data_IF_258212254179
#
_entry.id   IF_258212254179
#
_cell.length_a   1.000
_cell.length_b   1.000
_cell.length_c   1.000
_cell.angle_alpha   90.00
_cell.angle_beta   90.00
_cell.angle_gamma   90.00
#
_symmetry.space_group_name_H-M   'P 1'
#
loop_
_entity.id
_entity.type
_entity.pdbx_description
1 polymer ?
#
# COMPACT_ATOMS: atom_id res chain seq x y z
N UNK A 1 10.28 7.40 -11.50
CA UNK A 1 9.73 6.16 -10.63
C UNK A 1 11.55 5.40 -10.81
N UNK A 2 11.69 4.18 -9.81
CA UNK A 2 12.96 3.64 -9.84
C UNK A 2 13.07 2.40 -10.63
N UNK A 3 13.83 1.87 -11.10
CA UNK A 3 13.92 1.01 -11.94
C UNK A 3 12.78 -0.32 -11.66
N UNK A 4 11.95 -1.23 -12.55
CA UNK A 4 11.43 -1.87 -11.90
C UNK A 4 12.21 -3.04 -11.32
N UNK A 5 13.09 -3.31 -11.78
CA UNK A 5 14.61 -4.28 -10.62
C UNK A 5 14.30 -3.76 -9.17
N UNK A 6 14.63 -2.48 -9.00
CA UNK A 6 14.80 -1.62 -7.51
C UNK A 6 12.87 -2.20 -6.79
N UNK A 7 12.22 -1.62 -7.54
CA UNK A 7 10.74 -1.92 -7.24
C UNK A 7 10.81 -3.35 -6.54
N UNK A 8 10.82 -4.13 -7.41
CA UNK A 8 10.67 -5.66 -7.30
C UNK A 8 11.61 -6.17 -5.68
N UNK A 9 12.81 -5.50 -5.88
CA UNK A 9 13.15 -6.11 -4.28
C UNK A 9 12.69 -5.55 -3.45
N UNK A 10 12.35 -3.77 -3.23
CA UNK A 10 11.90 -3.09 -2.00
C UNK A 10 10.22 -3.86 -1.82
N UNK A 11 9.43 -4.63 -2.73
CA UNK A 11 8.03 -4.70 -2.56
C UNK A 11 8.22 -6.34 -2.18
N UNK A 12 8.60 -7.31 -3.36
CA UNK A 12 8.88 -8.63 -2.79
C UNK A 12 10.21 -9.37 -2.63
N UNK A 13 11.71 -8.31 -2.31
CA UNK A 13 12.22 -8.84 -1.72
C UNK A 13 12.25 -8.33 -0.23
N UNK A 14 12.27 -7.10 0.22
CA UNK A 14 12.33 -6.89 1.66
C UNK A 14 10.95 -7.07 2.29
N UNK A 15 9.89 -6.74 1.46
CA UNK A 15 8.39 -6.90 2.49
C UNK A 15 7.71 -8.60 2.18
N UNK A 16 8.13 -9.04 1.43
CA UNK A 16 8.01 -10.29 0.52
C UNK A 16 6.23 -10.52 0.25
N UNK A 17 5.91 -9.27 -0.55
CA UNK A 17 4.80 -8.87 -1.12
C UNK A 17 4.99 -10.64 -2.57
N UNK A 18 4.05 -10.98 -3.09
CA UNK A 18 3.67 -11.74 -3.93
C UNK A 18 2.33 -10.76 -5.43
N UNK A 19 2.78 -11.28 -6.13
CA UNK A 19 2.00 -10.67 -7.19
C UNK A 19 0.79 -11.17 -7.23
N UNK A 20 0.07 -12.40 -6.92
CA UNK A 20 -1.22 -13.25 -5.90
C UNK A 20 -1.65 -12.28 -4.79
N UNK A 21 -1.22 -11.69 -4.40
CA UNK A 21 -1.42 -11.10 -3.20
C UNK A 21 -2.52 -10.30 -3.36
N UNK A 22 -3.33 -9.99 -2.11
CA UNK A 22 -4.44 -8.66 -2.36
C UNK A 22 -4.21 -7.65 -1.72
N UNK A 23 -3.97 -6.79 -2.49
CA UNK A 23 -2.83 -5.13 -1.43
C UNK A 23 -4.10 -4.25 -1.33
N UNK A 24 -3.72 -3.24 -0.20
CA UNK A 24 -4.52 -2.29 0.07
C UNK A 24 -3.43 -1.34 0.07
N UNK A 25 -3.26 -0.25 0.19
CA UNK A 25 -2.09 1.32 -0.18
C UNK A 25 -3.63 1.92 0.86
N UNK A 26 -2.85 2.46 1.66
CA UNK A 26 -3.69 3.62 2.51
C UNK A 26 -2.13 4.85 2.94
N UNK A 27 -2.44 5.95 3.50
CA UNK A 27 -1.69 6.87 3.95
C UNK A 27 -2.82 7.96 4.34
N UNK A 28 -2.63 9.35 4.11
CA UNK A 28 -3.37 10.04 4.87
C UNK A 28 -5.18 10.13 4.62
N UNK A 29 -4.76 10.74 3.08
CA UNK A 29 -5.89 11.17 2.33
C UNK A 29 -5.98 10.84 0.61
N UNK A 30 -5.95 9.78 0.44
CA UNK A 30 -5.28 8.87 -0.38
C UNK A 30 -4.01 9.17 -1.48
N UNK A 31 -3.44 10.38 -1.37
CA UNK A 31 -2.67 10.79 -2.30
C UNK A 31 -0.86 10.61 -2.60
N UNK A 32 -1.13 10.31 -0.88
CA UNK A 32 0.38 9.28 -1.27
C UNK A 32 0.48 8.24 -1.92
N UNK A 33 -0.51 7.32 -1.22
CA UNK A 33 -1.10 5.63 -1.61
C UNK A 33 -1.45 5.26 -3.04
N UNK A 34 -2.08 6.57 -3.85
CA UNK A 34 -2.49 6.13 -5.36
C UNK A 34 -1.01 6.30 -6.11
N UNK A 35 0.12 6.88 -5.69
CA UNK A 35 1.49 6.92 -6.05
C UNK A 35 1.64 5.49 -5.94
N UNK A 36 1.81 4.86 -4.77
CA UNK A 36 2.12 3.12 -4.59
C UNK A 36 1.40 2.36 -5.16
N UNK A 37 -0.01 2.73 -5.32
CA UNK A 37 -0.76 1.67 -6.07
C UNK A 37 -0.82 1.75 -7.60
N UNK A 38 -0.15 3.15 -8.08
CA UNK A 38 0.30 3.10 -9.40
C UNK A 38 1.66 2.11 -9.84
N UNK A 39 2.38 2.22 -8.83
CA UNK A 39 3.49 1.72 -9.00
C UNK A 39 3.29 0.09 -9.07
N UNK A 40 2.41 -0.33 -7.98
CA UNK A 40 2.02 -2.14 -7.69
C UNK A 40 1.40 -2.52 -9.14
N UNK A 41 0.13 -1.42 -9.52
CA UNK A 41 -0.59 -2.15 -10.92
C UNK A 41 0.05 -1.80 -11.86
N UNK A 42 0.88 -0.50 -12.14
CA UNK A 42 0.79 -0.28 -13.98
C UNK A 42 2.51 -1.07 -14.07
N UNK A 43 3.45 -0.65 -13.09
CA UNK A 43 5.13 -0.82 -13.45
C UNK A 43 5.03 -2.12 -12.96
N UNK A 44 4.93 -2.91 -12.27
CA UNK A 44 5.11 -4.14 -11.41
C UNK A 44 3.91 -5.16 -12.06
N UNK A 45 2.83 -4.77 -12.43
CA UNK A 45 1.92 -5.55 -12.97
C UNK A 45 0.79 -6.72 -11.95
N UNK A 46 0.70 -6.08 -10.80
CA UNK A 46 0.01 -6.93 -9.70
C UNK A 46 -1.51 -6.42 -10.13
N UNK A 47 -2.60 -7.21 -10.35
CA UNK A 47 -3.92 -7.51 -10.39
C UNK A 47 -4.66 -6.90 -9.46
N UNK A 48 -4.38 -7.06 -8.45
CA UNK A 48 -5.25 -6.90 -6.88
C UNK A 48 -4.60 -6.23 -5.85
N UNK A 49 -4.72 -4.49 -6.72
CA UNK A 49 -4.36 -4.18 -5.86
C UNK A 49 -5.21 -2.31 -6.10
N UNK A 50 -5.82 -2.64 -4.39
CA UNK A 50 -6.69 -1.13 -4.02
C UNK A 50 -6.28 0.33 -3.60
N UNK A 51 -6.65 0.65 -3.83
CA UNK A 51 -6.14 2.39 -3.00
C UNK A 51 -7.33 2.64 -1.75
N UNK A 52 -7.15 3.04 -0.71
CA UNK A 52 -8.12 3.04 0.27
C UNK A 52 -8.25 5.04 0.66
N UNK A 53 -8.70 5.54 -0.47
CA UNK A 53 -9.04 6.95 -0.44
C UNK A 53 -9.14 7.62 1.00
N UNK A 54 -10.32 6.97 1.67
CA UNK A 54 -10.35 7.66 2.99
C UNK A 54 -9.30 7.29 3.96
N UNK A 55 -8.31 6.41 3.75
CA UNK A 55 -7.00 6.73 4.70
C UNK A 55 -7.18 6.92 6.00
N UNK A 56 -6.12 7.23 6.49
CA UNK A 56 -5.75 7.70 8.05
C UNK A 56 -7.42 8.57 8.29
N UNK A 57 -7.55 9.53 7.46
CA UNK A 57 -8.53 10.72 7.80
C UNK A 57 -10.03 9.71 8.28
N UNK A 58 -10.23 8.77 7.44
CA UNK A 58 -11.49 8.29 7.68
C UNK A 58 -11.09 7.73 8.91
N UNK A 59 -9.87 6.60 8.85
CA UNK A 59 -10.13 5.76 10.20
C UNK A 59 -9.51 5.80 11.39
N UNK A 60 -8.95 6.95 11.38
CA UNK A 60 -8.58 7.39 12.96
C UNK A 60 -9.90 8.38 13.05
N UNK A 61 -10.94 8.83 12.91
CA UNK A 61 -11.65 9.22 13.14
C UNK A 61 -12.97 8.33 13.14
N UNK A 62 -12.69 6.99 12.83
CA UNK A 62 -14.32 6.36 12.53
C UNK A 62 -14.11 5.37 14.06
N UNK A 63 -15.63 5.41 14.46
CA UNK A 63 -15.95 5.04 16.10
C UNK A 63 -15.38 3.51 16.07
N UNK A 64 -14.70 3.18 17.40
CA UNK A 64 -14.17 1.52 17.09
C UNK A 64 -13.51 1.20 16.16
N UNK A 65 -12.71 1.63 15.58
CA UNK A 65 -12.19 1.11 14.46
C UNK A 65 -10.38 0.40 15.55
N UNK A 66 -10.14 -0.78 15.32
CA UNK A 66 -9.00 -0.61 15.62
C UNK A 66 -7.72 0.27 14.99
N UNK A 67 -6.42 0.31 16.50
CA UNK A 67 -5.59 1.03 16.27
C UNK A 67 -4.55 0.41 16.71
N UNK A 68 -3.75 0.20 16.22
CA UNK A 68 -1.84 -0.14 16.61
C UNK A 68 -1.20 0.87 16.74
N UNK A 69 -0.01 0.80 17.41
CA UNK A 69 0.50 1.99 17.77
C UNK A 69 1.80 1.37 17.89
N UNK A 70 3.62 2.31 17.82
CA UNK A 70 4.52 1.61 18.03
C UNK A 70 5.22 0.86 16.34
N UNK A 71 6.21 0.15 16.80
CA UNK A 71 6.93 -0.44 15.24
C UNK A 71 6.60 -1.42 14.97
N UNK A 72 5.92 -2.15 15.60
CA UNK A 72 5.45 -3.61 15.12
C UNK A 72 3.96 -3.70 14.61
N UNK A 73 3.64 -4.41 13.48
CA UNK A 73 2.14 -4.56 12.44
C UNK A 73 1.64 -5.38 13.57
#
# INVERSE_FOLDING_TARGET
FKSADALRGLYEGELGLRSSDSVVTYCRIGERSSHTWFVLTYLLGYTNVRNYDGSWTEWGNAVRAPIRKGEQP
#
